data_IF_530843332958
#
_entry.id   IF_530843332958
#
_cell.length_a   1.000
_cell.length_b   1.000
_cell.length_c   1.000
_cell.angle_alpha   90.00
_cell.angle_beta   90.00
_cell.angle_gamma   90.00
#
_symmetry.space_group_name_H-M   'P 1'
#
loop_
_entity.id
_entity.type
_entity.pdbx_description
1 polymer ?
#
# COMPACT_ATOMS: atom_id res chain seq x y z
N UNK A 1 10.99 43.15 -17.44
CA UNK A 1 8.95 42.40 -17.12
C UNK A 1 9.18 41.02 -16.88
N UNK A 2 9.82 40.10 -17.54
CA UNK A 2 9.59 38.51 -17.65
C UNK A 2 10.05 38.14 -15.89
N UNK A 3 11.26 38.80 -15.40
CA UNK A 3 11.77 38.00 -14.31
C UNK A 3 10.73 38.44 -12.93
N UNK A 4 9.54 39.40 -13.23
CA UNK A 4 8.73 40.21 -12.16
C UNK A 4 7.68 38.88 -12.24
N UNK A 5 6.90 38.62 -13.23
CA UNK A 5 6.15 37.67 -13.91
C UNK A 5 6.65 36.29 -12.94
N UNK A 6 7.40 35.98 -13.19
CA UNK A 6 8.14 34.83 -12.86
C UNK A 6 8.38 34.62 -11.28
N UNK A 7 8.72 35.84 -10.84
CA UNK A 7 8.84 35.68 -9.43
C UNK A 7 7.35 35.88 -8.56
N UNK A 8 6.27 36.67 -9.03
CA UNK A 8 4.83 36.37 -8.68
C UNK A 8 4.52 35.11 -9.02
N UNK A 9 4.68 34.39 -10.17
CA UNK A 9 4.34 33.47 -9.98
C UNK A 9 4.90 32.06 -9.50
N UNK A 10 6.23 32.31 -8.75
CA UNK A 10 6.91 31.31 -7.89
C UNK A 10 6.18 31.53 -6.63
N UNK A 11 5.65 32.65 -6.35
CA UNK A 11 5.41 32.82 -4.82
C UNK A 11 4.31 32.26 -5.17
N UNK A 12 2.94 32.41 -5.92
CA UNK A 12 1.56 31.58 -6.05
C UNK A 12 1.35 30.52 -6.09
N UNK A 13 2.80 29.70 -6.95
CA UNK A 13 2.81 28.53 -7.11
C UNK A 13 2.88 27.89 -5.26
N UNK A 14 4.09 28.73 -4.38
CA UNK A 14 4.32 28.25 -3.28
C UNK A 14 3.21 28.54 -2.30
N UNK A 15 2.61 30.23 -1.98
CA UNK A 15 1.67 30.04 -1.41
C UNK A 15 0.08 29.06 -1.62
N UNK A 16 -0.16 28.60 -3.09
CA UNK A 16 -0.69 27.55 -3.28
C UNK A 16 -0.86 25.62 -2.76
N UNK A 17 0.82 25.47 -3.10
CA UNK A 17 1.31 24.67 -2.33
C UNK A 17 0.89 24.63 -0.25
N UNK A 18 1.57 25.80 -0.23
CA UNK A 18 0.94 25.87 1.49
C UNK A 18 -0.40 25.66 1.80
N UNK A 19 -0.90 26.60 1.02
CA UNK A 19 -2.66 26.14 1.01
C UNK A 19 -3.02 24.54 0.95
N UNK A 20 -2.49 24.19 0.03
CA UNK A 20 -2.95 22.53 -0.25
C UNK A 20 -2.64 21.62 0.94
N UNK A 21 -1.32 21.97 1.59
CA UNK A 21 -0.71 21.06 2.64
C UNK A 21 -0.69 21.99 4.32
N UNK A 22 -1.71 22.81 4.46
CA UNK A 22 -2.42 23.76 5.24
C UNK A 22 -3.45 22.74 5.57
N UNK A 23 -3.25 21.76 6.46
CA UNK A 23 -3.97 20.94 7.23
C UNK A 23 -3.85 21.67 8.89
N UNK A 24 -4.75 22.42 9.25
CA UNK A 24 -4.87 23.05 10.56
C UNK A 24 -5.30 21.57 11.46
N UNK A 25 -4.57 21.51 12.69
CA UNK A 25 -5.24 20.63 13.64
C UNK A 25 -6.54 20.41 13.20
N UNK A 26 -7.20 19.15 13.03
CA UNK A 26 -8.36 18.96 13.62
C UNK A 26 -8.74 19.30 15.01
N UNK A 27 -9.54 20.81 15.01
CA UNK A 27 -10.39 20.64 15.90
C UNK A 27 -11.00 19.42 16.55
N UNK A 28 -11.19 18.55 17.66
CA UNK A 28 -11.74 17.38 18.14
C UNK A 28 -13.19 18.44 18.24
N UNK A 29 -13.74 18.69 17.49
CA UNK A 29 -15.42 18.93 17.57
C UNK A 29 -15.73 17.31 18.36
N UNK A 30 -15.97 17.69 19.21
CA UNK A 30 -16.87 16.57 20.20
C UNK A 30 -18.35 16.65 19.59
N UNK A 31 -18.61 16.07 18.18
CA UNK A 31 -19.88 15.70 18.03
C UNK A 31 -20.88 14.69 18.95
N UNK A 32 -20.85 15.29 19.73
CA UNK A 32 -21.99 14.78 20.87
C UNK A 32 -23.54 14.52 20.12
N UNK A 33 -23.59 13.08 20.17
CA UNK A 33 -25.01 12.75 20.27
C UNK A 33 -25.90 13.41 19.56
N UNK A 34 -26.36 13.66 18.20
CA UNK A 34 -27.07 13.44 17.17
C UNK A 34 -27.66 13.39 15.44
N UNK A 35 -26.73 12.09 15.40
CA UNK A 35 -27.20 11.39 14.35
C UNK A 35 -27.57 10.02 14.37
N UNK A 36 -28.67 9.90 15.20
CA UNK A 36 -29.60 8.49 15.21
C UNK A 36 -30.74 8.68 15.11
N UNK A 37 -31.64 9.57 14.19
CA UNK A 37 -32.47 9.46 13.40
C UNK A 37 -32.82 9.67 12.33
N UNK A 38 -31.76 9.27 11.56
CA UNK A 38 -32.31 8.75 9.44
C UNK A 38 -31.45 7.74 9.03
N UNK A 39 -31.68 6.27 9.90
CA UNK A 39 -31.38 5.26 9.49
C UNK A 39 -32.78 4.14 9.02
N UNK A 40 -33.22 4.58 7.91
CA UNK A 40 -34.36 3.88 8.03
C UNK A 40 -33.91 2.28 6.86
N UNK A 41 -32.48 2.15 6.34
CA UNK A 41 -32.51 0.81 5.67
C UNK A 41 -30.30 0.29 6.22
N UNK A 42 -30.64 0.06 7.58
CA UNK A 42 -29.95 -0.74 7.77
C UNK A 42 -30.62 -2.38 8.47
N UNK A 43 -29.77 -3.40 7.95
CA UNK A 43 -30.48 -4.47 8.05
C UNK A 43 -30.57 -4.68 9.19
N UNK A 44 -31.16 -5.25 10.07
CA UNK A 44 -31.41 -5.55 11.15
C UNK A 44 -30.67 -6.89 12.00
N UNK A 45 -30.22 -7.37 11.23
CA UNK A 45 -29.31 -8.53 11.24
C UNK A 45 -27.88 -8.55 11.97
N UNK A 46 -27.53 -8.15 12.80
CA UNK A 46 -25.94 -8.24 13.66
C UNK A 46 -24.90 -8.73 12.34
N UNK A 47 -24.13 -7.77 11.59
CA UNK A 47 -22.96 -8.17 11.20
C UNK A 47 -22.02 -9.18 12.02
N UNK A 48 -21.56 -9.98 11.75
CA UNK A 48 -20.75 -10.73 12.39
C UNK A 48 -19.65 -9.89 13.27
N UNK A 49 -19.71 -9.59 14.89
CA UNK A 49 -19.12 -8.84 15.31
C UNK A 49 -17.49 -8.62 14.59
N UNK A 50 -16.61 -8.21 14.77
CA UNK A 50 -15.51 -8.14 13.68
C UNK A 50 -14.25 -9.28 14.87
N UNK A 51 -14.56 -9.79 15.89
CA UNK A 51 -13.93 -10.71 16.41
C UNK A 51 -13.66 -11.97 15.76
N UNK A 52 -14.83 -11.99 14.57
CA UNK A 52 -14.74 -13.41 13.67
C UNK A 52 -14.15 -13.36 12.89
N UNK A 53 -12.83 -11.88 12.62
CA UNK A 53 -11.84 -12.60 11.70
C UNK A 53 -11.16 -13.76 12.96
N UNK A 54 -11.58 -14.98 12.55
CA UNK A 54 -11.41 -15.71 14.16
C UNK A 54 -9.35 -16.05 14.42
N UNK A 55 -9.23 -16.25 15.35
CA UNK A 55 -8.21 -16.30 16.04
C UNK A 55 -8.20 -18.20 16.00
N UNK A 56 -7.84 -18.24 14.74
CA UNK A 56 -7.48 -19.86 14.83
C UNK A 56 -6.08 -20.59 15.81
N UNK A 57 -5.48 -19.34 16.27
CA UNK A 57 -4.80 -19.32 16.89
C UNK A 57 -4.68 -19.41 18.69
N UNK A 58 -5.55 -19.67 19.03
CA UNK A 58 -6.01 -19.40 20.30
C UNK A 58 -5.79 -20.41 20.68
N UNK A 59 -5.39 -22.01 20.29
CA UNK A 59 -4.36 -22.89 21.26
C UNK A 59 -3.22 -23.01 21.28
N UNK A 60 -2.08 -22.38 21.24
CA UNK A 60 -0.88 -22.80 21.11
C UNK A 60 -0.56 -21.14 21.56
N UNK A 61 -0.50 -20.32 22.86
CA UNK A 61 0.29 -20.15 23.91
C UNK A 61 1.40 -20.82 24.46
N UNK A 62 2.22 -20.86 23.60
CA UNK A 62 3.97 -20.90 24.27
C UNK A 62 4.98 -21.90 23.51
N UNK A 63 6.04 -20.81 23.15
CA UNK A 63 7.28 -21.30 22.88
C UNK A 63 7.47 -20.85 21.10
N UNK A 64 8.02 -19.59 21.09
CA UNK A 64 9.13 -19.61 20.14
C UNK A 64 9.75 -20.54 18.86
N UNK A 65 9.94 -21.28 19.60
CA UNK A 65 11.01 -22.50 18.92
C UNK A 65 9.88 -23.63 17.93
N UNK A 66 8.57 -23.62 18.34
CA UNK A 66 7.55 -24.27 17.58
C UNK A 66 6.88 -23.95 16.19
N UNK A 67 7.04 -22.72 15.85
CA UNK A 67 6.80 -21.92 14.55
C UNK A 67 7.48 -22.82 13.46
N UNK A 68 8.79 -23.15 13.33
CA UNK A 68 9.29 -23.45 12.48
C UNK A 68 9.48 -24.96 12.36
N UNK A 69 8.88 -25.69 12.68
CA UNK A 69 8.64 -27.10 12.81
C UNK A 69 7.16 -27.56 12.55
N UNK A 70 6.20 -26.42 12.52
CA UNK A 70 4.83 -26.50 11.90
C UNK A 70 4.78 -26.37 10.38
N UNK A 71 5.67 -25.71 10.37
CA UNK A 71 5.61 -24.80 8.40
C UNK A 71 6.65 -26.17 7.87
N UNK A 72 6.80 -26.95 8.16
CA UNK A 72 7.25 -28.33 7.25
C UNK A 72 6.57 -29.23 7.26
N UNK A 73 5.73 -29.55 8.28
CA UNK A 73 4.94 -30.77 8.05
C UNK A 73 3.24 -30.47 7.55
N UNK A 74 3.14 -29.50 7.10
CA UNK A 74 1.40 -28.82 6.32
C UNK A 74 1.81 -29.50 4.63
N UNK A 75 0.62 -30.48 4.10
CA UNK A 75 0.76 -31.12 3.20
C UNK A 75 0.42 -29.60 2.00
N UNK A 76 0.49 -29.35 0.88
CA UNK A 76 0.71 -28.08 0.41
C UNK A 76 0.05 -28.90 -1.17
N UNK A 77 -0.40 -27.57 -1.69
CA UNK A 77 -0.60 -28.09 -3.08
C UNK A 77 -0.15 -26.91 -3.85
N UNK A 78 0.87 -27.29 -4.93
CA UNK A 78 1.06 -25.86 -6.00
C UNK A 78 0.47 -25.89 -7.33
N UNK A 79 0.36 -24.16 -7.32
CA UNK A 79 -0.08 -24.30 -8.70
C UNK A 79 0.70 -23.34 -9.32
N UNK A 80 1.28 -22.92 -10.53
CA UNK A 80 2.29 -22.14 -11.07
C UNK A 80 1.90 -21.76 -12.75
N UNK A 81 1.84 -20.26 -13.06
CA UNK A 81 1.67 -19.96 -14.51
C UNK A 81 3.48 -19.50 -14.41
N UNK A 82 3.50 -18.70 -15.86
CA UNK A 82 4.62 -17.82 -16.19
C UNK A 82 5.23 -16.67 -15.22
N UNK A 83 4.48 -16.58 -14.41
CA UNK A 83 5.03 -15.15 -13.80
C UNK A 83 5.13 -15.59 -12.15
N UNK A 84 4.06 -16.19 -11.73
CA UNK A 84 4.45 -16.69 -10.24
C UNK A 84 3.98 -18.40 -10.04
N UNK A 85 4.37 -18.66 -8.86
CA UNK A 85 4.08 -19.90 -8.40
C UNK A 85 3.53 -19.37 -6.70
N UNK A 86 2.50 -20.55 -6.43
CA UNK A 86 1.64 -20.24 -4.95
C UNK A 86 1.79 -21.60 -4.69
N UNK A 87 1.79 -21.96 -3.20
CA UNK A 87 1.43 -22.68 -2.31
C UNK A 87 0.85 -22.32 -1.73
N UNK A 88 -0.20 -23.71 -1.94
CA UNK A 88 -2.02 -23.44 -1.16
C UNK A 88 -1.51 -24.48 0.93
N UNK A 89 -1.56 -24.28 1.36
CA UNK A 89 -2.03 -24.66 2.43
C UNK A 89 -3.81 -25.77 2.49
N UNK A 90 -3.49 -27.27 2.66
CA UNK A 90 -4.95 -28.14 2.65
C UNK A 90 -4.81 -28.24 4.02
N UNK A 91 -4.11 -27.87 5.18
CA UNK A 91 -4.75 -27.80 6.44
C UNK A 91 -5.77 -26.35 6.90
N UNK A 92 -5.28 -25.27 6.09
CA UNK A 92 -6.46 -24.08 6.21
C UNK A 92 -6.71 -23.47 4.64
N UNK A 93 -6.30 -23.75 3.57
CA UNK A 93 -6.91 -23.04 2.51
C UNK A 93 -6.04 -21.95 2.11
N UNK A 94 -5.20 -22.02 3.10
CA UNK A 94 -4.53 -20.17 2.86
C UNK A 94 -3.20 -20.06 1.78
N UNK A 95 -3.09 -19.44 1.02
CA UNK A 95 -2.06 -18.78 -0.22
C UNK A 95 -0.76 -18.81 1.38
N UNK A 96 0.38 -19.67 1.68
CA UNK A 96 1.28 -19.49 2.35
C UNK A 96 2.53 -19.23 2.05
N UNK A 97 2.68 -19.07 0.89
CA UNK A 97 3.75 -19.05 -0.39
C UNK A 97 3.59 -18.54 -1.92
N UNK A 98 4.54 -17.39 -1.92
CA UNK A 98 3.99 -16.94 -3.63
C UNK A 98 5.25 -16.29 -4.08
N UNK A 99 6.07 -16.97 -4.71
CA UNK A 99 6.93 -16.99 -5.64
C UNK A 99 6.99 -15.90 -6.96
N UNK A 100 7.53 -15.45 -7.26
CA UNK A 100 8.02 -14.18 -8.36
C UNK A 100 8.60 -14.82 -9.49
N UNK A 101 8.31 -15.69 -10.38
CA UNK A 101 8.97 -16.68 -11.40
C UNK A 101 10.43 -15.28 -12.29
N UNK A 102 10.23 -13.94 -12.36
CA UNK A 102 10.47 -13.41 -13.28
C UNK A 102 11.52 -12.21 -12.29
N UNK A 103 11.07 -12.22 -11.36
CA UNK A 103 12.04 -11.40 -10.19
C UNK A 103 12.91 -11.74 -9.50
N UNK A 104 14.48 -12.09 -9.50
CA UNK A 104 15.58 -12.75 -8.73
C UNK A 104 15.98 -11.99 -7.60
N UNK A 105 15.97 -12.76 -6.10
CA UNK A 105 16.81 -11.51 -5.30
C UNK A 105 17.47 -10.92 -5.30
N UNK A 106 18.57 -11.74 -6.12
CA UNK A 106 19.80 -10.76 -6.44
C UNK A 106 20.25 -11.04 -7.67
N UNK A 107 21.15 -10.17 -8.31
CA UNK A 107 21.39 -10.13 -9.42
C UNK A 107 22.50 -11.28 -10.02
N UNK A 108 22.05 -12.36 -11.30
CA UNK A 108 22.31 -13.34 -11.31
C UNK A 108 22.23 -14.66 -9.79
N UNK A 109 21.35 -14.34 -9.01
CA UNK A 109 20.85 -14.92 -8.63
C UNK A 109 20.15 -16.32 -8.75
N UNK A 110 19.89 -17.39 -8.36
CA UNK A 110 18.67 -18.79 -8.41
C UNK A 110 18.13 -18.72 -7.76
N UNK A 111 17.66 -17.93 -6.32
CA UNK A 111 16.76 -17.66 -6.04
C UNK A 111 15.43 -16.70 -6.22
N UNK A 112 14.35 -16.69 -6.68
CA UNK A 112 13.17 -15.97 -6.80
C UNK A 112 12.49 -15.25 -5.73
N UNK A 113 12.11 -13.82 -5.59
CA UNK A 113 11.10 -12.92 -4.61
C UNK A 113 10.18 -13.62 -4.38
N UNK A 114 10.43 -14.23 -2.99
CA UNK A 114 9.41 -14.90 -2.49
C UNK A 114 8.38 -13.51 -1.69
N UNK A 115 7.26 -13.51 -2.11
CA UNK A 115 5.82 -12.12 -1.53
C UNK A 115 5.50 -12.45 -0.46
N UNK A 116 5.03 -14.12 -0.27
CA UNK A 116 4.31 -14.14 0.47
C UNK A 116 5.30 -15.28 1.25
N UNK A 117 5.34 -15.48 2.40
CA UNK A 117 6.42 -16.38 2.99
C UNK A 117 5.64 -16.29 4.87
N UNK A 118 4.50 -17.09 5.10
CA UNK A 118 3.68 -17.45 6.37
C UNK A 118 5.08 -18.01 7.39
N UNK A 119 5.83 -19.07 7.13
CA UNK A 119 6.66 -19.40 7.59
C UNK A 119 8.10 -18.49 7.57
N UNK A 120 8.25 -17.33 7.67
CA UNK A 120 9.05 -16.32 7.50
C UNK A 120 8.84 -15.58 8.49
N UNK A 121 10.04 -14.43 8.91
CA UNK A 121 9.99 -13.81 9.61
C UNK A 121 8.97 -12.62 9.62
N UNK A 122 8.47 -12.56 8.31
CA UNK A 122 7.22 -11.30 8.23
C UNK A 122 5.78 -11.93 8.97
N UNK A 123 5.98 -13.26 8.90
CA UNK A 123 4.51 -14.29 8.61
C UNK A 123 3.40 -13.38 7.39
N UNK A 124 3.90 -13.71 6.31
CA UNK A 124 2.98 -13.21 5.39
C UNK A 124 2.31 -13.72 4.21
N UNK A 125 0.93 -14.11 4.69
CA UNK A 125 -0.13 -14.88 3.97
C UNK A 125 -1.41 -14.27 3.45
N UNK A 126 -2.15 -14.79 2.92
CA UNK A 126 -3.40 -14.48 2.19
C UNK A 126 -4.04 -15.62 2.74
N UNK A 127 -5.63 -15.33 3.39
CA UNK A 127 -6.50 -15.78 3.77
C UNK A 127 -8.03 -15.69 3.48
N UNK A 128 -8.63 -16.36 3.28
CA UNK A 128 -10.65 -16.23 2.88
C UNK A 128 -10.94 -17.34 2.73
N UNK A 129 -12.54 -17.17 2.99
CA UNK A 129 -13.55 -18.27 2.88
C UNK A 129 -14.71 -17.72 3.45
N UNK A 130 -15.53 -18.07 4.60
CA UNK A 130 -17.18 -17.82 5.17
C UNK A 130 -16.60 -18.41 6.76
N UNK A 131 -17.09 -16.85 7.64
CA UNK A 131 -17.59 -17.07 8.66
C UNK A 131 -19.15 -17.38 8.92
N UNK A 132 -19.18 -18.53 9.77
CA UNK A 132 -20.73 -18.83 9.57
C UNK A 132 -21.30 -19.30 10.91
N UNK A 133 -22.02 -18.41 11.55
CA UNK A 133 -22.91 -18.52 12.78
C UNK A 133 -23.34 -19.69 13.74
N UNK A 134 -22.66 -19.59 14.82
CA UNK A 134 -23.39 -20.99 15.48
C UNK A 134 -22.39 -22.25 14.91
N UNK A 135 -21.23 -22.28 14.08
CA UNK A 135 -20.25 -23.16 13.79
C UNK A 135 -18.84 -22.92 14.50
N UNK A 136 -18.22 -23.69 15.02
CA UNK A 136 -16.99 -23.42 15.78
C UNK A 136 -16.23 -23.87 14.70
N UNK A 137 -15.29 -22.66 14.14
CA UNK A 137 -14.00 -23.22 13.21
C UNK A 137 -13.08 -23.96 13.81
N UNK A 138 -13.69 -25.22 14.68
CA UNK A 138 -12.79 -25.75 14.69
C UNK A 138 -12.34 -27.10 13.98
N UNK A 139 -11.02 -26.43 13.34
CA UNK A 139 -10.70 -27.10 12.12
C UNK A 139 -9.41 -28.55 12.53
N UNK A 140 -9.85 -28.88 13.58
CA UNK A 140 -9.37 -30.16 14.21
C UNK A 140 -9.45 -31.01 13.49
N UNK A 141 -8.56 -32.08 12.26
CA UNK A 141 -9.06 -33.07 11.74
C UNK A 141 -9.91 -32.72 10.28
N UNK A 142 -10.19 -31.54 10.18
CA UNK A 142 -10.76 -31.31 8.97
C UNK A 142 -10.19 -30.66 7.54
N UNK A 143 -9.05 -31.63 6.96
CA UNK A 143 -8.27 -30.83 5.88
C UNK A 143 -9.21 -30.52 4.63
N UNK A 144 -8.55 -29.64 4.13
CA UNK A 144 -8.86 -29.88 2.37
C UNK A 144 -8.25 -31.15 1.93
N UNK A 145 -8.85 -31.15 0.68
CA UNK A 145 -8.92 -32.43 -0.09
C UNK A 145 -8.68 -31.89 -1.55
N UNK A 146 -7.86 -32.30 -2.12
CA UNK A 146 -7.49 -31.57 -4.06
C UNK A 146 -8.88 -32.27 -4.42
N UNK A 147 -9.61 -31.37 -4.85
CA UNK A 147 -10.69 -32.10 -5.92
C UNK A 147 -10.18 -31.93 -7.29
N UNK A 148 -9.61 -30.88 -7.82
CA UNK A 148 -9.58 -30.61 -9.11
C UNK A 148 -7.70 -30.06 -9.34
N UNK A 149 -6.94 -30.19 -10.05
CA UNK A 149 -5.72 -29.39 -10.44
C UNK A 149 -5.71 -29.41 -11.69
N UNK A 150 -4.96 -28.36 -12.01
CA UNK A 150 -4.73 -28.05 -13.53
C UNK A 150 -2.98 -27.32 -12.79
N UNK A 151 -2.32 -26.69 -14.26
CA UNK A 151 -1.57 -26.00 -14.29
C UNK A 151 -1.41 -24.62 -13.19
N UNK A 152 -2.44 -24.36 -13.61
CA UNK A 152 -2.26 -22.56 -13.45
C UNK A 152 -3.78 -22.73 -12.42
N UNK A 153 -4.09 -23.92 -12.16
CA UNK A 153 -5.69 -23.90 -10.99
C UNK A 153 -5.44 -24.93 -10.33
N UNK A 154 -6.55 -24.54 -8.76
CA UNK A 154 -6.22 -25.99 -8.10
C UNK A 154 -7.79 -26.04 -7.68
N UNK A 155 -8.59 -26.55 -7.11
CA UNK A 155 -9.82 -26.43 -6.33
C UNK A 155 -9.49 -27.45 -5.72
N UNK A 156 -10.14 -27.10 -4.36
CA UNK A 156 -10.01 -27.97 -2.98
C UNK A 156 -10.90 -27.92 -2.28
N UNK A 157 -11.76 -28.97 -1.60
CA UNK A 157 -12.88 -29.16 -0.88
C UNK A 157 -12.66 -29.69 0.66
N UNK A 158 -13.58 -28.81 1.40
CA UNK A 158 -13.40 -29.25 2.92
C UNK A 158 -15.00 -29.54 3.30
N UNK A 159 -14.91 -31.04 3.85
CA UNK A 159 -16.35 -31.77 4.17
C UNK A 159 -16.33 -31.46 5.53
N UNK A 160 -17.40 -30.79 6.46
CA UNK A 160 -17.31 -30.68 7.64
C UNK A 160 -18.50 -32.22 8.59
N UNK A 161 -18.17 -32.00 9.76
CA UNK A 161 -18.85 -33.55 10.06
C UNK A 161 -20.40 -33.46 10.05
N UNK A 162 -21.07 -32.05 10.41
CA UNK A 162 -22.11 -31.66 9.76
C UNK A 162 -22.73 -31.99 8.72
N UNK A 163 -22.24 -32.32 7.71
CA UNK A 163 -22.40 -32.47 6.43
C UNK A 163 -22.33 -31.21 5.14
N UNK A 164 -21.82 -30.35 5.86
CA UNK A 164 -21.95 -29.28 5.17
C UNK A 164 -20.46 -28.77 4.59
N UNK A 165 -20.05 -28.02 3.06
CA UNK A 165 -18.85 -28.44 2.81
C UNK A 165 -18.45 -26.85 2.03
N UNK A 166 -17.11 -26.72 2.10
CA UNK A 166 -16.16 -25.40 1.58
C UNK A 166 -15.58 -26.12 0.19
N UNK A 167 -15.79 -25.56 -0.74
CA UNK A 167 -15.17 -25.60 -1.91
C UNK A 167 -14.39 -24.14 -1.97
N UNK A 168 -13.29 -24.35 -2.45
CA UNK A 168 -12.58 -22.78 -3.03
C UNK A 168 -11.73 -23.39 -4.14
N UNK A 169 -11.64 -22.56 -5.44
CA UNK A 169 -11.09 -22.77 -6.62
C UNK A 169 -10.35 -21.42 -6.54
N UNK A 170 -8.97 -21.72 -6.98
CA UNK A 170 -7.92 -21.12 -7.16
C UNK A 170 -7.84 -21.14 -8.40
N UNK A 171 -7.59 -19.70 -8.84
CA UNK A 171 -6.60 -19.60 -10.18
C UNK A 171 -5.87 -18.61 -11.09
N UNK A 172 -4.88 -18.94 -11.71
CA UNK A 172 -3.72 -17.54 -12.02
C UNK A 172 -4.01 -17.17 -12.82
N UNK A 173 -4.72 -15.68 -13.13
CA UNK A 173 -4.49 -15.03 -14.06
C UNK A 173 -3.62 -14.34 -14.74
N UNK A 174 -3.52 -13.74 -15.90
CA UNK A 174 -2.36 -12.91 -16.43
C UNK A 174 -2.16 -11.83 -15.55
N UNK A 175 -0.97 -11.31 -15.39
CA UNK A 175 -0.50 -9.80 -14.85
C UNK A 175 -0.40 -9.60 -13.48
N UNK A 176 -0.12 -11.09 -13.10
CA UNK A 176 0.00 -11.54 -10.72
C UNK A 176 -1.22 -11.90 -10.54
N UNK A 177 -2.81 -11.69 -11.43
CA UNK A 177 -3.99 -11.59 -10.61
C UNK A 177 -4.55 -13.18 -9.66
N UNK A 178 -5.23 -13.54 -9.41
CA UNK A 178 -5.29 -14.73 -8.69
C UNK A 178 -6.98 -14.48 -8.44
N UNK A 179 -7.11 -15.21 -8.88
CA UNK A 179 -9.15 -15.60 -9.01
C UNK A 179 -9.40 -16.21 -7.99
N UNK A 180 -10.55 -16.14 -6.92
CA UNK A 180 -10.89 -17.10 -5.74
C UNK A 180 -12.51 -17.31 -6.13
N UNK A 181 -12.65 -18.45 -6.71
CA UNK A 181 -14.51 -18.74 -6.73
C UNK A 181 -14.92 -19.80 -5.59
N UNK A 182 -15.34 -19.46 -4.33
CA UNK A 182 -15.29 -20.12 -2.87
C UNK A 182 -17.16 -20.38 -3.21
N UNK A 183 -17.07 -21.63 -2.19
CA UNK A 183 -18.82 -21.90 -2.36
C UNK A 183 -19.31 -22.57 -0.91
N UNK A 184 -19.84 -22.31 -0.50
CA UNK A 184 -20.08 -23.06 0.78
C UNK A 184 -21.33 -23.50 0.51
N UNK A 185 -21.78 -24.64 0.93
CA UNK A 185 -22.96 -25.53 0.96
C UNK A 185 -23.24 -25.87 2.53
N UNK A 186 -24.87 -25.13 3.10
CA UNK A 186 -25.17 -25.85 3.86
C UNK A 186 -25.97 -27.67 4.29
N UNK A 187 -25.40 -28.01 5.19
CA UNK A 187 -25.46 -29.43 5.10
C UNK A 187 -26.44 -29.21 6.53
N UNK A 188 -26.69 -28.54 7.30
CA UNK A 188 -27.43 -28.75 8.27
C UNK A 188 -29.20 -28.95 8.11
N UNK A 189 -29.73 -29.09 9.13
CA UNK A 189 -31.13 -28.76 9.04
C UNK A 189 -31.75 -27.51 9.40
N UNK A 190 -30.77 -26.79 9.80
CA UNK A 190 -31.54 -25.47 10.28
C UNK A 190 -30.93 -24.75 9.02
N UNK A 191 -31.48 -23.27 8.91
CA UNK A 191 -30.77 -21.98 8.50
C UNK A 191 -29.14 -21.52 9.35
N UNK A 192 -28.37 -21.24 8.79
CA UNK A 192 -27.31 -20.87 9.15
C UNK A 192 -26.53 -19.51 8.23
N UNK A 193 -26.31 -17.99 9.28
CA UNK A 193 -25.84 -16.85 8.79
C UNK A 193 -24.11 -17.19 8.37
N UNK A 194 -23.91 -16.85 7.24
CA UNK A 194 -22.98 -16.45 6.31
C UNK A 194 -22.13 -15.70 5.76
N UNK A 195 -20.75 -15.11 6.57
CA UNK A 195 -20.34 -14.45 5.94
C UNK A 195 -18.99 -14.63 5.34
N UNK A 196 -18.98 -14.14 3.70
CA UNK A 196 -17.15 -13.99 2.96
C UNK A 196 -16.35 -13.32 3.86
N UNK A 197 -15.40 -13.65 3.63
CA UNK A 197 -14.45 -13.28 3.98
C UNK A 197 -12.95 -13.34 3.37
N UNK A 198 -12.11 -12.48 2.86
CA UNK A 198 -10.39 -12.78 2.62
C UNK A 198 -9.64 -11.28 3.69
N UNK A 199 -8.33 -12.02 3.73
CA UNK A 199 -7.51 -11.18 4.32
C UNK A 199 -6.01 -11.22 3.98
N UNK A 200 -5.73 -10.18 4.19
CA UNK A 200 -3.77 -10.45 3.74
C UNK A 200 -3.41 -10.28 5.47
N UNK A 201 -2.57 -11.08 5.99
CA UNK A 201 -1.70 -10.69 7.31
C UNK A 201 -0.18 -10.91 7.37
N UNK A 202 0.06 -10.08 7.92
CA UNK A 202 1.55 -9.68 8.06
C UNK A 202 1.94 -9.02 9.30
N UNK A 203 3.52 -9.45 9.10
CA UNK A 203 4.27 -8.94 11.19
C UNK A 203 4.64 -7.53 10.21
N UNK A 204 4.15 -6.59 11.59
CA UNK A 204 5.15 -5.63 11.35
C UNK A 204 6.71 -5.24 11.09
N UNK A 205 6.87 -4.49 10.20
CA UNK A 205 8.61 -4.26 9.51
C UNK A 205 9.03 -3.31 10.88
N UNK A 206 9.00 -3.15 11.98
CA UNK A 206 9.30 -2.84 13.17
C UNK A 206 10.55 -3.40 13.35
N UNK A 207 10.73 -4.88 13.20
CA UNK A 207 12.32 -5.20 13.21
C UNK A 207 13.16 -5.58 11.50
N UNK A 208 12.83 -4.35 10.68
CA UNK A 208 14.07 -4.30 9.79
C UNK A 208 14.24 -2.93 9.72
N UNK A 209 14.22 -2.37 10.69
CA UNK A 209 15.16 -0.99 11.02
C UNK A 209 16.33 -1.31 11.56
N UNK A 210 17.33 -2.05 10.44
CA UNK A 210 18.53 -1.88 10.34
C UNK A 210 18.64 -0.31 11.39
N UNK A 211 20.24 -0.31 12.28
CA UNK A 211 20.62 1.21 12.49
C UNK A 211 21.06 1.87 11.76
N UNK A 212 20.15 2.04 10.18
CA UNK A 212 20.98 2.95 9.13
C UNK A 212 20.18 4.31 9.72
N UNK A 213 21.21 5.71 9.47
CA UNK A 213 20.13 6.88 9.20
C UNK A 213 19.40 7.00 8.06
N UNK A 214 18.50 8.08 8.42
CA UNK A 214 17.17 8.45 7.80
C UNK A 214 18.05 8.70 5.99
N UNK A 215 19.39 8.98 6.20
CA UNK A 215 20.29 8.88 4.28
C UNK A 215 21.03 7.63 3.88
N UNK A 216 20.71 6.85 4.64
CA UNK A 216 21.63 5.69 4.10
C UNK A 216 20.44 4.81 3.71
N UNK A 217 18.85 4.63 3.53
CA UNK A 217 17.93 3.42 2.77
C UNK A 217 17.21 4.32 2.15
N UNK A 218 17.30 4.54 0.56
CA UNK A 218 16.17 4.90 -0.26
C UNK A 218 14.59 3.80 0.17
N UNK A 219 14.96 2.46 0.32
CA UNK A 219 14.09 2.39 0.69
C UNK A 219 12.76 2.68 2.38
N UNK A 220 13.62 3.77 2.92
CA UNK A 220 13.11 4.36 4.36
C UNK A 220 11.78 5.25 3.41
N UNK A 221 12.25 5.64 2.46
CA UNK A 221 11.16 6.96 1.96
C UNK A 221 9.83 6.33 1.51
N UNK A 222 9.71 5.04 1.15
CA UNK A 222 8.82 4.52 0.39
C UNK A 222 7.91 3.87 1.39
N UNK A 223 6.42 4.57 0.81
CA UNK A 223 5.77 4.00 1.82
C UNK A 223 5.34 2.54 1.92
N UNK A 224 5.60 1.96 3.43
CA UNK A 224 4.94 0.66 3.94
C UNK A 224 4.05 0.19 4.61
N UNK A 225 2.82 -0.05 4.16
CA UNK A 225 2.05 -0.64 5.16
C UNK A 225 0.49 -0.70 4.29
N UNK A 226 -0.49 -1.05 5.07
CA UNK A 226 -2.29 -0.97 4.83
C UNK A 226 -2.31 0.28 3.79
N UNK A 227 -3.18 0.05 2.77
CA UNK A 227 -4.05 1.38 1.85
C UNK A 227 -5.10 0.70 1.61
N UNK A 228 -6.42 1.24 1.83
CA UNK A 228 -7.50 1.09 1.70
C UNK A 228 -8.44 2.44 0.11
N UNK A 229 -8.97 1.66 -0.33
CA UNK A 229 -10.00 2.62 -1.56
C UNK A 229 -11.21 2.04 -0.95
N UNK A 230 -11.93 2.95 -1.18
CA UNK A 230 -13.71 2.84 -0.50
C UNK A 230 -14.56 4.41 -1.13
N UNK A 231 -15.60 4.05 -1.17
CA UNK A 231 -16.71 5.14 -1.29
C UNK A 231 -16.17 6.46 -0.93
N UNK A 232 -15.86 7.82 -1.52
CA UNK A 232 -15.84 8.77 -1.11
C UNK A 232 -13.95 9.03 -0.56
N UNK A 233 -13.15 8.34 -0.89
CA UNK A 233 -11.89 8.35 -0.53
C UNK A 233 -11.10 6.74 -1.57
N UNK A 234 -10.55 7.55 -2.70
CA UNK A 234 -9.74 6.52 -3.72
C UNK A 234 -8.15 5.91 -3.30
N UNK A 235 -7.52 6.57 -2.43
CA UNK A 235 -6.60 6.01 -2.03
C UNK A 235 -6.11 6.39 -0.48
N UNK A 236 -6.44 5.98 0.69
CA UNK A 236 -6.40 5.95 2.22
C UNK A 236 -5.31 5.45 2.71
N UNK A 237 -3.85 5.83 3.64
CA UNK A 237 -2.85 5.02 3.97
C UNK A 237 -3.24 5.08 5.44
N UNK A 238 -2.82 3.76 6.00
CA UNK A 238 -2.47 3.53 7.23
C UNK A 238 -1.64 3.12 7.56
N UNK A 239 -0.82 3.80 8.14
CA UNK A 239 0.80 3.09 9.11
C UNK A 239 0.05 2.11 10.35
N UNK A 240 0.76 1.04 9.78
CA UNK A 240 1.00 0.13 11.03
C UNK A 240 0.48 0.62 12.49
N UNK A 241 1.23 1.81 12.82
CA UNK A 241 0.81 2.64 14.07
C UNK A 241 -0.74 3.45 14.37
N UNK A 242 -1.43 3.23 13.25
CA UNK A 242 -2.59 4.14 13.07
C UNK A 242 -3.58 3.35 13.56
N UNK A 243 -3.26 1.90 12.91
CA UNK A 243 -4.21 0.37 12.73
C UNK A 243 -3.98 0.05 14.26
N UNK A 244 -2.70 0.05 14.89
CA UNK A 244 -2.46 -0.35 16.65
C UNK A 244 -3.62 0.15 17.47
N UNK A 245 -3.39 1.95 17.50
CA UNK A 245 -3.81 3.16 17.85
C UNK A 245 -5.42 2.74 17.75
N UNK A 246 -5.97 2.38 16.90
CA UNK A 246 -7.51 2.31 16.15
C UNK A 246 -7.81 1.64 15.03
N UNK A 247 -8.31 0.21 15.16
CA UNK A 247 -8.87 -0.70 14.60
C UNK A 247 -9.55 0.55 13.26
N UNK A 248 -9.36 0.23 11.85
CA UNK A 248 -9.80 1.00 10.64
C UNK A 248 -11.14 -0.02 10.25
N UNK A 249 -12.31 0.57 9.91
CA UNK A 249 -13.66 0.47 9.81
C UNK A 249 -14.02 0.83 8.84
N UNK A 250 -14.49 0.74 7.65
CA UNK A 250 -15.77 1.13 6.37
C UNK A 250 -16.05 -0.03 6.23
N UNK A 251 -17.59 0.94 5.57
CA UNK A 251 -18.85 -0.18 4.62
C UNK A 251 -18.36 0.92 3.29
N UNK A 252 -18.38 -0.12 2.20
CA UNK A 252 -18.13 0.36 0.51
C UNK A 252 -18.75 -0.64 -0.11
N UNK A 253 -19.29 -0.14 -1.44
CA UNK A 253 -19.45 -0.85 -2.60
C UNK A 253 -18.66 -0.53 -3.51
N UNK A 254 -17.69 -2.02 -3.31
CA UNK A 254 -16.09 -1.97 -3.94
C UNK A 254 -15.52 -1.65 -3.62
N UNK A 255 -13.93 -1.23 -4.11
CA UNK A 255 -12.58 -0.53 -4.33
C UNK A 255 -11.90 -1.80 -3.35
N UNK A 256 -11.08 -1.70 -3.06
CA UNK A 256 -9.80 -2.72 -2.68
C UNK A 256 -8.80 -1.98 -0.98
N UNK A 257 -8.17 -3.45 -1.17
CA UNK A 257 -7.23 -3.12 0.54
C UNK A 257 -6.42 -3.65 -0.36
N UNK A 258 -4.94 -3.04 0.36
CA UNK A 258 -3.51 -3.50 -0.10
C UNK A 258 -3.18 -3.51 1.04
N UNK A 259 -1.77 -4.29 0.92
CA UNK A 259 -0.27 -4.13 1.61
C UNK A 259 0.71 -3.95 1.17
N UNK A 260 0.89 -3.00 1.11
CA UNK A 260 2.12 -2.11 0.48
C UNK A 260 3.49 -2.39 0.37
N UNK A 261 4.04 -2.59 -0.26
CA UNK A 261 5.66 -3.02 0.46
C UNK A 261 6.37 -1.72 -0.93
N UNK A 262 7.45 -2.02 -0.75
CA UNK A 262 8.23 -0.83 -1.83
C UNK A 262 8.74 -1.13 -3.17
N UNK A 263 8.72 -2.20 -3.85
CA UNK A 263 8.38 -2.81 -5.43
C UNK A 263 7.16 -3.25 -5.51
N UNK A 264 7.13 -3.63 -4.52
CA UNK A 264 6.09 -4.89 -4.53
C UNK A 264 4.61 -4.82 -3.88
N UNK A 265 3.13 -5.24 -4.36
CA UNK A 265 2.06 -5.04 -3.15
C UNK A 265 1.35 -6.51 -3.54
N UNK A 266 0.30 -6.57 -2.37
CA UNK A 266 -1.09 -7.68 -2.43
C UNK A 266 -2.24 -6.57 -2.21
N UNK A 267 -3.04 -7.02 -3.15
CA UNK A 267 -4.12 -6.20 -2.83
C UNK A 267 -5.56 -7.36 -2.88
N UNK A 268 -6.49 -6.96 -2.50
CA UNK A 268 -7.91 -8.14 -1.94
C UNK A 268 -8.63 -7.00 -3.07
N UNK A 269 -9.38 -7.41 -4.13
CA UNK A 269 -10.69 -6.96 -4.83
C UNK A 269 -11.98 -7.17 -4.45
N UNK A 270 -12.63 -7.15 -3.44
CA UNK A 270 -14.23 -7.78 -3.20
C UNK A 270 -14.89 -7.82 -4.21
N UNK A 271 -15.55 -7.98 -4.31
CA UNK A 271 -16.86 -8.08 -5.69
C UNK A 271 -17.50 -7.13 -5.57
N UNK A 272 -17.03 -6.13 -6.69
CA UNK A 272 -17.17 -4.64 -7.08
C UNK A 272 -18.86 -4.17 -6.98
N UNK A 273 -19.53 -5.23 -6.75
CA UNK A 273 -21.18 -4.95 -6.92
C UNK A 273 -21.91 -5.52 -5.99
N UNK A 274 -21.03 -5.76 -4.58
CA UNK A 274 -21.99 -6.07 -3.37
C UNK A 274 -21.01 -5.06 -2.60
N UNK A 275 -21.68 -5.01 -1.17
CA UNK A 275 -21.51 -4.34 0.09
C UNK A 275 -20.66 -5.43 0.61
N UNK A 276 -19.36 -4.49 1.49
CA UNK A 276 -18.24 -5.28 1.80
C UNK A 276 -17.66 -3.94 3.20
N UNK A 277 -17.92 -4.56 4.39
CA UNK A 277 -16.81 -4.04 5.64
C UNK A 277 -15.28 -4.13 5.17
N UNK A 278 -14.76 -3.05 5.21
CA UNK A 278 -13.15 -3.23 5.23
C UNK A 278 -12.70 -2.81 6.12
N UNK A 279 -11.58 -3.73 6.32
CA UNK A 279 -10.86 -3.82 8.42
C UNK A 279 -9.89 -3.79 7.72
N UNK A 280 -8.98 -3.35 9.28
CA UNK A 280 -7.30 -3.47 9.43
C UNK A 280 -7.50 -3.36 11.39
N UNK A 281 -7.14 -4.46 11.23
CA UNK A 281 -6.25 -4.64 12.82
C UNK A 281 -5.15 -4.95 12.97
N UNK A 282 -4.81 -5.27 14.34
CA UNK A 282 -3.84 -5.71 14.70
C UNK A 282 -4.38 -6.75 15.54
N UNK A 283 -3.15 -8.30 15.58
CA UNK A 283 -3.75 -9.77 16.00
C UNK A 283 -3.20 -9.24 17.82
N UNK A 284 -4.15 -9.40 18.83
CA UNK A 284 -3.75 -9.58 19.83
C UNK A 284 -2.55 -10.58 20.24
N UNK A 285 -2.64 -11.46 19.30
CA UNK A 285 -2.56 -12.72 19.76
C UNK A 285 -0.31 -12.73 19.30
N UNK A 286 -0.33 -12.72 18.40
CA UNK A 286 0.84 -13.09 17.56
C UNK A 286 1.46 -11.63 17.47
N UNK A 287 0.80 -10.84 17.31
CA UNK A 287 1.38 -9.34 17.14
C UNK A 287 1.42 -8.71 15.45
N UNK A 288 0.52 -9.56 14.73
CA UNK A 288 0.29 -9.42 13.38
C UNK A 288 -0.80 -8.49 12.97
N UNK A 289 -0.87 -7.74 11.80
CA UNK A 289 -1.68 -7.24 10.99
C UNK A 289 -2.60 -7.53 10.12
N UNK A 290 -3.90 -7.75 10.01
CA UNK A 290 -4.40 -8.09 9.65
C UNK A 290 -5.38 -7.32 8.76
N UNK A 291 -5.51 -7.28 7.34
CA UNK A 291 -6.30 -6.31 6.43
C UNK A 291 -6.85 -6.78 5.79
N UNK A 292 -8.49 -6.60 5.44
CA UNK A 292 -9.22 -7.79 4.57
C UNK A 292 -10.50 -6.95 4.36
N UNK A 293 -11.68 -7.33 3.89
CA UNK A 293 -12.90 -7.32 3.96
C UNK A 293 -13.65 -8.58 4.57
N UNK A 294 -14.90 -8.20 5.13
CA UNK A 294 -16.20 -9.28 5.19
C UNK A 294 -17.44 -8.57 4.30
N UNK A 295 -18.06 -9.30 3.52
CA UNK A 295 -19.10 -9.26 3.00
C UNK A 295 -20.52 -9.19 3.63
N UNK A 296 -21.66 -8.62 3.44
CA UNK A 296 -22.72 -8.80 3.82
C UNK A 296 -22.83 -9.85 4.38
N UNK A 297 -23.43 -10.32 5.78
CA UNK A 297 -23.95 -12.01 5.98
C UNK A 297 -25.39 -12.26 5.07
N UNK A 298 -25.42 -13.24 4.57
CA UNK A 298 -26.40 -13.78 4.27
C UNK A 298 -27.14 -15.46 4.61
N UNK A 299 -28.07 -15.46 4.79
CA UNK A 299 -29.14 -16.72 5.28
C UNK A 299 -28.78 -17.95 4.13
N UNK A 300 -28.28 -18.67 5.09
CA UNK A 300 -28.31 -19.85 3.89
C UNK A 300 -28.99 -21.52 4.30
N UNK A 301 -30.12 -21.36 3.92
CA UNK A 301 -30.95 -22.47 4.18
C UNK A 301 -30.43 -23.90 4.01
N UNK A 302 -30.83 -25.14 4.68
CA UNK A 302 -30.60 -26.40 4.59
C UNK A 302 -30.32 -26.91 3.54
N UNK A 303 -29.48 -27.51 3.25
CA UNK A 303 -29.52 -27.87 1.33
C UNK A 303 -28.70 -27.30 0.21
N UNK A 304 -28.77 -25.75 0.66
CA UNK A 304 -28.53 -24.71 -0.17
C UNK A 304 -27.12 -24.42 0.20
N UNK A 305 -26.70 -23.67 -1.27
CA UNK A 305 -25.73 -23.13 -1.08
C UNK A 305 -25.25 -21.54 -1.86
N UNK A 306 -24.18 -21.00 -1.09
CA UNK A 306 -23.67 -19.50 -1.54
C UNK A 306 -22.10 -19.43 -1.76
N UNK A 307 -22.48 -18.49 -3.18
CA UNK A 307 -21.08 -18.57 -3.98
C UNK A 307 -20.20 -17.14 -3.28
N UNK A 308 -19.05 -16.71 -3.42
CA UNK A 308 -18.24 -15.71 -3.38
C UNK A 308 -17.49 -16.07 -4.30
N UNK A 309 -17.16 -14.24 -5.17
CA UNK A 309 -16.03 -14.67 -6.01
C UNK A 309 -15.38 -13.09 -5.55
N UNK A 310 -14.22 -13.09 -5.35
CA UNK A 310 -13.21 -11.95 -5.42
C UNK A 310 -12.00 -12.26 -6.14
N UNK A 311 -10.88 -11.42 -6.39
CA UNK A 311 -9.83 -10.84 -6.84
C UNK A 311 -8.68 -10.88 -5.95
N UNK A 312 -7.72 -10.94 -6.63
CA UNK A 312 -5.78 -10.47 -5.80
C UNK A 312 -5.09 -10.24 -6.75
N UNK A 313 -4.58 -8.76 -6.24
CA UNK A 313 -3.21 -9.17 -7.27
C UNK A 313 -1.98 -9.02 -6.36
N UNK A 314 -0.82 -9.99 -6.64
CA UNK A 314 0.11 -10.27 -5.76
C UNK A 314 1.45 -10.13 -6.85
N UNK A 315 1.98 -9.47 -6.60
CA UNK A 315 2.79 -9.16 -7.62
C UNK A 315 3.68 -7.41 -7.63
N UNK A 316 4.62 -7.15 -8.59
CA UNK A 316 5.25 -5.96 -8.57
C UNK A 316 4.19 -4.74 -8.78
N UNK A 317 4.86 -2.79 -8.48
CA UNK A 317 3.92 -2.23 -8.91
C UNK A 317 4.21 -1.53 -10.71
N UNK A 318 3.19 -2.48 -11.16
CA UNK A 318 3.51 -2.25 -12.66
C UNK A 318 2.41 -1.30 -13.09
N UNK A 319 2.14 0.21 -13.15
CA UNK A 319 0.92 0.39 -13.51
C UNK A 319 -0.17 0.28 -14.12
N UNK A 320 0.40 -0.40 -15.34
CA UNK A 320 -0.83 -1.32 -16.16
C UNK A 320 -1.17 -2.30 -15.97
N UNK A 321 -0.45 -3.08 -15.17
CA UNK A 321 -1.46 -4.21 -14.21
C UNK A 321 -2.06 -3.80 -13.19
N UNK A 322 -1.86 -2.58 -12.46
CA UNK A 322 -2.82 -2.55 -11.47
C UNK A 322 -4.13 -1.55 -11.89
N UNK A 323 -4.10 -0.91 -13.00
CA UNK A 323 -5.31 -0.08 -13.94
C UNK A 323 -6.07 -1.10 -14.19
N UNK A 324 -5.49 -2.20 -14.57
CA UNK A 324 -6.48 -3.38 -15.34
C UNK A 324 -6.55 -3.91 -14.09
N UNK A 325 -6.33 -4.26 -13.01
CA UNK A 325 -7.49 -4.55 -11.53
C UNK A 325 -8.08 -3.72 -11.71
N UNK A 326 -8.31 -2.56 -10.87
CA UNK A 326 -9.35 -1.65 -10.62
C UNK A 326 -8.62 0.01 -10.92
N UNK A 327 -9.49 0.71 -11.43
CA UNK A 327 -9.08 2.12 -11.98
C UNK A 327 -8.59 2.90 -10.81
N UNK A 328 -8.75 2.80 -10.04
CA UNK A 328 -8.11 3.05 -8.84
C UNK A 328 -7.08 2.57 -8.26
N UNK A 329 -6.41 1.52 -8.46
CA UNK A 329 -5.30 0.54 -7.73
C UNK A 329 -4.09 1.34 -7.96
N UNK A 330 -3.87 1.71 -9.67
CA UNK A 330 -2.65 2.68 -9.65
C UNK A 330 -2.05 3.37 -8.84
N UNK A 331 -2.75 4.09 -7.79
CA UNK A 331 -2.75 5.61 -6.96
C UNK A 331 -2.11 4.59 -5.79
N UNK A 332 -1.99 3.18 -5.91
CA UNK A 332 -0.96 2.64 -4.91
C UNK A 332 0.67 2.48 -5.26
N UNK A 333 0.92 3.51 -6.58
CA UNK A 333 2.26 4.13 -6.92
C UNK A 333 2.52 5.20 -6.41
N UNK A 334 2.78 5.53 -5.01
CA UNK A 334 2.80 6.21 -4.41
C UNK A 334 4.34 7.72 -4.94
N UNK A 335 3.43 8.36 -5.56
CA UNK A 335 4.90 9.46 -5.74
C UNK A 335 5.25 10.74 -5.09
N UNK A 336 4.22 10.14 -3.94
CA UNK A 336 4.24 11.20 -2.56
C UNK A 336 3.65 12.74 -2.64
N UNK A 337 4.27 14.28 -2.53
CA UNK A 337 3.14 15.15 -2.63
C UNK A 337 4.10 15.92 -4.11
N UNK A 338 4.88 15.09 -4.32
CA UNK A 338 5.71 15.24 -5.72
C UNK A 338 5.13 14.84 -6.71
N UNK A 339 3.54 14.47 -6.52
CA UNK A 339 3.15 13.12 -8.02
C UNK A 339 3.48 13.69 -9.27
N UNK A 340 2.54 15.19 -8.71
CA UNK A 340 2.11 16.23 -10.06
C UNK A 340 3.79 16.50 -11.18
N UNK A 341 5.25 16.46 -10.28
CA UNK A 341 6.49 16.61 -11.04
C UNK A 341 6.68 15.26 -11.50
N UNK A 342 6.83 13.99 -10.52
CA UNK A 342 7.17 12.74 -10.45
C UNK A 342 6.33 12.18 -12.41
N UNK A 343 5.36 11.99 -12.41
CA UNK A 343 4.05 11.58 -12.43
C UNK A 343 5.02 12.01 -14.45
N UNK A 344 4.73 13.14 -14.67
CA UNK A 344 4.93 13.48 -15.86
C UNK A 344 6.66 13.26 -16.52
N UNK A 345 7.76 13.32 -15.72
CA UNK A 345 8.77 12.62 -15.72
C UNK A 345 9.14 11.36 -15.89
N UNK A 346 8.15 10.43 -14.78
CA UNK A 346 8.30 9.12 -15.58
C UNK A 346 7.77 9.18 -16.74
N UNK A 347 6.37 9.72 -17.59
CA UNK A 347 5.76 9.63 -18.64
C UNK A 347 7.08 9.52 -19.58
N UNK A 348 7.75 10.69 -20.03
CA UNK A 348 8.74 11.37 -20.64
C UNK A 348 9.28 10.09 -20.18
N UNK A 349 10.28 9.51 -19.26
CA UNK A 349 11.18 8.83 -19.18
C UNK A 349 10.54 6.99 -19.78
N UNK A 350 9.56 7.05 -19.89
CA UNK A 350 8.88 5.67 -19.93
C UNK A 350 8.93 5.73 -22.17
N UNK A 351 8.37 7.02 -22.86
CA UNK A 351 8.18 7.20 -23.99
C UNK A 351 9.48 7.33 -24.07
N UNK A 352 10.56 7.53 -24.09
CA UNK A 352 12.36 7.25 -24.27
C UNK A 352 12.48 5.73 -24.31
N UNK A 353 11.92 5.11 -23.58
CA UNK A 353 12.21 4.05 -22.95
C UNK A 353 11.59 2.80 -23.89
N UNK A 354 10.41 3.17 -25.08
CA UNK A 354 9.89 2.53 -25.74
C UNK A 354 11.04 2.45 -26.74
N UNK A 355 11.28 3.68 -27.13
CA UNK A 355 12.27 3.87 -28.39
C UNK A 355 13.29 3.16 -28.32
N UNK A 356 14.08 3.34 -27.14
CA UNK A 356 15.41 2.93 -26.84
C UNK A 356 15.25 1.58 -26.65
N UNK A 357 14.94 0.97 -25.98
CA UNK A 357 14.38 -0.44 -24.90
C UNK A 357 15.66 -0.52 -23.98
N UNK A 358 16.02 0.66 -23.57
CA UNK A 358 16.85 0.57 -22.32
C UNK A 358 16.58 1.81 -21.53
N UNK A 359 16.65 1.29 -19.76
CA UNK A 359 15.95 2.43 -18.65
C UNK A 359 17.84 3.28 -18.13
N UNK A 360 18.45 2.41 -18.21
CA UNK A 360 19.79 3.22 -18.25
C UNK A 360 20.01 4.77 -19.28
N UNK A 361 20.31 4.17 -20.33
CA UNK A 361 19.67 5.60 -21.34
C UNK A 361 18.80 6.36 -21.66
N UNK A 362 17.12 6.10 -21.01
CA UNK A 362 16.49 6.96 -20.50
C UNK A 362 16.70 7.36 -19.72
N UNK A 363 17.19 7.19 -18.48
CA UNK A 363 17.08 8.17 -17.45
C UNK A 363 18.20 9.42 -17.74
N UNK A 364 19.47 8.67 -18.42
CA UNK A 364 20.17 9.83 -18.96
C UNK A 364 19.71 10.59 -19.92
N UNK A 365 18.92 10.34 -21.08
CA UNK A 365 18.53 11.33 -21.45
C UNK A 365 17.21 12.10 -20.84
N UNK A 366 16.42 11.74 -20.18
CA UNK A 366 15.44 12.40 -19.45
C UNK A 366 16.24 13.68 -18.43
N UNK A 367 17.41 12.90 -17.91
CA UNK A 367 18.48 13.95 -17.27
C UNK A 367 18.86 15.03 -18.23
N UNK A 368 19.21 14.83 -19.49
CA UNK A 368 19.78 15.71 -20.10
C UNK A 368 18.76 16.38 -20.40
N UNK A 369 17.30 16.44 -21.20
CA UNK A 369 16.44 17.38 -21.52
C UNK A 369 15.77 18.13 -20.13
N UNK A 370 15.92 17.69 -18.97
CA UNK A 370 15.11 18.52 -17.40
C UNK A 370 16.56 19.63 -17.58
N UNK A 371 17.89 19.07 -17.93
CA UNK A 371 18.69 20.11 -17.84
C UNK A 371 18.95 20.98 -18.77
N UNK A 372 18.40 20.97 -19.86
CA UNK A 372 17.98 21.68 -20.82
C UNK A 372 16.95 22.90 -20.78
N UNK A 373 15.86 22.30 -20.70
CA UNK A 373 14.54 23.07 -19.91
C UNK A 373 15.43 23.93 -19.00
N UNK A 374 15.55 23.22 -18.06
CA UNK A 374 15.80 24.08 -16.92
C UNK A 374 17.37 25.38 -17.04
N UNK A 375 17.83 24.97 -18.40
CA UNK A 375 19.38 25.49 -18.40
C UNK A 375 18.88 27.47 -18.48
N UNK A 376 17.83 28.19 -19.03
CA UNK A 376 17.42 29.40 -18.86
C UNK A 376 17.55 29.82 -17.20
N UNK A 377 16.98 28.88 -16.25
CA UNK A 377 17.16 29.47 -15.02
C UNK A 377 18.43 29.22 -14.21
N UNK A 378 19.03 28.20 -14.54
CA UNK A 378 20.21 27.88 -14.03
C UNK A 378 21.11 28.93 -14.78
N UNK A 379 21.33 29.45 -15.55
CA UNK A 379 22.02 30.91 -16.12
C UNK A 379 21.84 32.06 -15.43
N UNK A 380 20.70 32.55 -15.08
CA UNK A 380 20.17 33.58 -14.17
C UNK A 380 20.96 33.49 -13.23
N UNK A 381 20.66 31.96 -11.89
CA UNK A 381 21.33 31.80 -11.00
C UNK A 381 22.91 31.98 -10.97
N UNK A 382 24.04 31.27 -11.85
CA UNK A 382 24.77 31.81 -11.99
C UNK A 382 25.62 32.80 -12.07
N UNK A 383 24.32 33.90 -13.03
CA UNK A 383 24.89 35.53 -12.90
C UNK A 383 24.89 36.03 -11.89
N UNK A 384 23.82 35.57 -11.08
CA UNK A 384 23.45 36.12 -9.71
C UNK A 384 24.77 35.77 -8.44
N UNK A 385 25.03 35.18 -8.60
CA UNK A 385 25.78 33.89 -7.78
C UNK A 385 27.43 34.55 -7.72
N UNK A 386 27.87 34.68 -9.63
CA UNK A 386 28.97 35.35 -9.81
C UNK A 386 29.10 37.14 -9.47
N UNK A 387 27.75 37.85 -8.94
CA UNK A 387 27.85 39.25 -9.13
C UNK A 387 28.10 38.98 -7.28
N UNK A 388 27.18 37.86 -6.60
CA UNK A 388 27.14 37.82 -5.29
C UNK A 388 28.85 37.75 -4.93
N UNK A 389 29.59 37.02 -5.37
CA UNK A 389 31.27 36.67 -5.32
C UNK A 389 31.40 37.97 -4.85
N UNK A 390 31.29 39.34 -6.70
CA UNK A 390 31.98 40.22 -6.45
C UNK A 390 31.95 41.40 -5.09
N UNK A 391 30.34 40.84 -4.42
CA UNK A 391 30.14 41.76 -3.33
C UNK A 391 31.25 41.31 -1.90
N UNK A 392 31.19 40.26 -2.02
CA UNK A 392 31.78 39.80 -0.40
C UNK A 392 33.24 40.21 -0.37
N UNK A 393 33.94 41.16 -0.65
CA UNK A 393 34.75 42.34 0.28
C UNK A 393 33.44 43.64 0.85
N UNK A 394 32.75 44.24 0.27
CA UNK A 394 32.04 45.17 0.78
C UNK A 394 31.21 44.31 2.20
N UNK A 395 30.98 43.16 1.71
CA UNK A 395 30.22 42.66 2.91
C UNK A 395 30.89 42.00 4.03
N UNK A 396 32.40 41.75 3.74
CA UNK A 396 33.22 41.93 5.00
C UNK A 396 33.69 43.25 5.60
N UNK A 397 33.86 44.20 4.94
CA UNK A 397 33.60 45.85 5.30
C UNK A 397 32.32 45.95 5.86
N UNK A 398 31.16 45.59 5.93
CA UNK A 398 30.34 45.74 6.48
C UNK A 398 29.79 45.05 8.12
N UNK A 399 30.37 43.32 7.92
CA UNK A 399 30.61 42.88 9.01
C UNK A 399 31.67 43.39 10.31
N UNK A 400 32.85 44.03 9.20
CA UNK A 400 33.73 44.73 10.59
C UNK A 400 33.41 46.09 11.12
N UNK A 401 32.38 46.20 10.27
CA UNK A 401 31.87 48.19 10.77
C UNK A 401 30.56 47.73 11.63
N UNK A 402 29.61 46.38 11.62
CA UNK A 402 28.48 46.62 12.40
C UNK A 402 28.41 45.08 13.03
N UNK A 403 29.75 44.47 12.89
CA UNK A 403 29.52 43.30 13.60
C UNK A 403 28.82 43.29 15.09
N UNK A 404 28.97 44.22 15.77
CA UNK A 404 28.08 43.81 17.35
C UNK A 404 26.54 44.22 17.36
N UNK A 405 26.20 44.78 16.34
CA UNK A 405 25.31 44.93 15.80
C UNK A 405 24.29 44.34 15.04
N UNK A 406 23.68 43.35 14.83
CA UNK A 406 23.10 42.12 13.89
C UNK A 406 21.71 42.91 13.00
N UNK A 407 21.41 43.92 13.94
CA UNK A 407 19.96 44.11 13.17
C UNK A 407 20.40 45.55 12.48
N UNK A 408 21.39 46.77 13.04
CA UNK A 408 21.98 47.28 11.75
C UNK A 408 22.87 46.75 10.45
N UNK A 409 23.62 45.92 10.91
CA UNK A 409 24.58 45.03 9.65
C UNK A 409 23.11 44.45 8.68
N UNK A 410 22.00 43.97 9.32
CA UNK A 410 21.02 43.22 8.54
C UNK A 410 20.15 43.83 7.37
N UNK A 411 19.86 45.21 7.80
CA UNK A 411 19.29 46.44 6.89
C UNK A 411 20.67 46.92 5.59
N UNK A 412 21.69 46.90 6.48
CA UNK A 412 22.58 47.47 5.47
C UNK A 412 23.08 46.76 4.66
N UNK A 413 23.43 45.24 4.86
CA UNK A 413 23.48 44.02 3.96
C UNK A 413 22.28 44.09 3.11
N UNK A 414 21.08 43.74 3.06
CA UNK A 414 19.66 44.49 2.16
C UNK A 414 19.64 45.84 1.68
N UNK A 415 20.26 46.42 1.94
CA UNK A 415 20.88 48.09 1.16
C UNK A 415 21.32 47.69 -0.15
N UNK A 416 22.62 47.04 0.84
CA UNK A 416 23.68 47.02 -0.39
C UNK A 416 23.40 46.00 -1.91
N UNK A 417 22.52 44.46 -1.61
CA UNK A 417 21.64 44.17 -2.19
C UNK A 417 20.59 44.44 -3.20
N UNK A 418 20.14 45.37 -2.53
CA UNK A 418 18.97 46.05 -3.49
C UNK A 418 19.59 47.14 -4.64
N UNK A 419 21.16 48.26 -4.02
CA UNK A 419 21.64 48.73 -4.24
C UNK A 419 22.39 48.46 -5.73
N UNK A 420 22.99 47.55 -5.40
CA UNK A 420 23.74 46.42 -6.20
C UNK A 420 23.13 45.71 -7.10
N UNK A 421 21.37 45.64 -7.07
CA UNK A 421 20.11 44.75 -7.85
C UNK A 421 20.80 43.19 -8.02
N UNK A 422 21.40 42.65 -6.76
CA UNK A 422 21.36 41.33 -6.59
C UNK A 422 20.70 41.00 -5.54
N UNK A 423 20.03 39.77 -6.04
CA UNK A 423 18.76 39.47 -5.20
C UNK A 423 19.29 37.84 -4.59
N UNK A 424 19.62 37.74 -3.80
CA UNK A 424 20.80 36.46 -2.48
C UNK A 424 19.40 35.39 -2.96
N UNK A 425 17.91 35.45 -2.81
CA UNK A 425 17.18 34.02 -3.02
C UNK A 425 17.33 33.52 -4.52
N UNK A 426 17.51 34.46 -5.32
CA UNK A 426 17.48 33.65 -7.03
C UNK A 426 19.30 33.08 -7.00
N UNK A 427 20.32 33.33 -6.42
CA UNK A 427 21.48 32.40 -6.22
C UNK A 427 20.67 31.00 -6.04
N UNK A 428 20.25 30.57 -4.75
CA UNK A 428 20.15 29.37 -4.24
C UNK A 428 18.95 28.85 -4.62
N UNK A 429 17.82 29.33 -4.89
CA UNK A 429 16.67 28.74 -5.83
C UNK A 429 16.27 27.56 -6.93
N UNK A 430 17.41 27.65 -7.94
CA UNK A 430 17.65 26.84 -8.76
C UNK A 430 18.48 25.37 -8.58
N UNK A 431 18.88 25.77 -7.33
CA UNK A 431 19.64 24.46 -6.79
C UNK A 431 18.86 23.99 -5.90
N UNK A 432 17.85 24.56 -5.71
CA UNK A 432 16.97 23.58 -4.82
C UNK A 432 15.86 22.99 -5.79
N UNK A 433 15.64 23.54 -7.03
CA UNK A 433 14.83 22.90 -8.18
C UNK A 433 15.46 22.06 -8.55
N UNK A 434 16.54 22.11 -8.91
CA UNK A 434 17.18 20.56 -9.81
C UNK A 434 17.55 19.46 -8.44
#
# INVERSE_FOLDING_TARGET
>A
NFQRYFLVFSIFIFSYLLLINWNPPAQEEIISENILNDSEYLPTDPIPEPDSFVDESSSFAESSNVTSLICGAEETVEVSNENQKLEISLSSGQIIKSELLNYPLEINGQANTLLFNKCGKENYFLDGGFVVSGMSNATEGNYFSVLSKSKDSVEIIRRLPNGSTHSKKISLGENFRINFEEEFFNGEVVEVSVAPYAKINRSSEKTISGSGGIFTQPSSWAYLGPAFSYDGENYDKRSFSEIEEVEFRTSTSGGWISMIQHYFLTSLLPNQSSNSLLQGKKNKNDGSFSVGFVEETKKVAPGTSIKNEYSAYSGPKIKGNLDLMHPKLGLAIDYGFLYWIGQPIFWVMNLINQAISSWGWSIVLVTVLIKIFLWPLSYVAYKNMGKMRQLQPKLKELQERYGDDRQAMSREMMALYSKEKVNPALGCLPMLLQ
#
